data_IF_802690895777
#
_entry.id   IF_802690895777
#
_cell.length_a   1.000
_cell.length_b   1.000
_cell.length_c   1.000
_cell.angle_alpha   90.00
_cell.angle_beta   90.00
_cell.angle_gamma   90.00
#
_symmetry.space_group_name_H-M   'P 1'
#
loop_
_entity.id
_entity.type
_entity.pdbx_description
1 polymer ?
#
# COMPACT_ATOMS: atom_id res chain seq x y z
N UNK A 1 9.29 1.55 -16.84
CA UNK A 1 9.78 2.03 -15.40
C UNK A 1 8.61 2.21 -14.18
N UNK A 2 7.83 1.47 -13.62
CA UNK A 2 6.77 1.47 -12.62
C UNK A 2 8.06 1.57 -11.49
N UNK A 3 8.37 2.78 -10.87
CA UNK A 3 9.48 3.22 -9.84
C UNK A 3 8.30 2.85 -8.15
N UNK A 4 9.41 2.05 -7.70
CA UNK A 4 9.05 1.32 -6.49
C UNK A 4 7.34 2.29 -5.87
N UNK A 5 6.72 1.77 -6.05
CA UNK A 5 5.61 2.51 -4.65
C UNK A 5 6.31 1.14 -3.71
N UNK A 6 6.99 1.93 -3.01
CA UNK A 6 7.46 1.61 -1.31
C UNK A 6 6.19 1.85 -0.52
N UNK A 7 5.36 0.75 -0.07
CA UNK A 7 3.91 0.59 0.56
C UNK A 7 4.73 1.72 2.01
N UNK A 8 4.71 2.78 2.11
CA UNK A 8 5.35 3.74 3.36
C UNK A 8 4.23 2.71 4.58
N UNK A 9 4.91 1.84 5.18
CA UNK A 9 4.28 1.16 6.19
C UNK A 9 5.22 1.93 7.41
N UNK A 10 3.71 2.66 8.63
CA UNK A 10 3.95 3.37 9.33
C UNK A 10 4.75 2.07 10.50
N UNK A 11 5.74 2.11 10.96
CA UNK A 11 6.27 0.88 11.42
C UNK A 11 5.94 0.74 12.72
N UNK A 12 5.73 2.57 13.52
CA UNK A 12 5.26 2.61 14.80
C UNK A 12 3.58 2.35 14.82
N UNK A 13 2.70 2.20 13.42
CA UNK A 13 1.33 1.89 13.77
C UNK A 13 0.92 0.78 13.71
N UNK A 14 2.14 -0.46 13.56
CA UNK A 14 2.28 -1.63 13.30
C UNK A 14 1.58 -2.51 14.45
N UNK A 15 0.58 -3.42 14.19
CA UNK A 15 0.81 -4.64 15.55
C UNK A 15 1.75 -5.42 15.74
N UNK A 16 2.02 -5.45 17.33
CA UNK A 16 3.16 -6.29 17.61
C UNK A 16 3.10 -7.79 16.84
N UNK A 17 2.37 -8.45 16.50
CA UNK A 17 2.21 -9.43 15.70
C UNK A 17 2.54 -9.21 14.32
N UNK A 18 2.48 -8.26 14.03
CA UNK A 18 2.58 -8.30 12.26
C UNK A 18 4.09 -7.41 12.40
N UNK A 19 4.88 -6.95 13.61
CA UNK A 19 6.26 -6.73 13.68
C UNK A 19 6.75 -7.85 13.82
N UNK A 20 6.49 -9.11 14.86
CA UNK A 20 7.30 -10.36 14.84
C UNK A 20 7.56 -11.36 13.63
N UNK A 21 5.84 -11.06 12.79
CA UNK A 21 6.18 -11.80 11.67
C UNK A 21 6.96 -11.75 10.74
N UNK A 22 7.18 -10.44 10.51
CA UNK A 22 8.09 -9.51 9.50
C UNK A 22 9.86 -9.84 10.01
N UNK A 23 9.55 -10.12 11.50
CA UNK A 23 10.86 -10.39 12.10
C UNK A 23 11.10 -11.88 11.61
N UNK A 24 10.77 -12.73 12.00
CA UNK A 24 10.58 -14.36 11.66
C UNK A 24 10.35 -14.19 10.26
N UNK A 25 10.13 -14.00 9.31
CA UNK A 25 10.25 -13.80 8.02
C UNK A 25 11.80 -13.93 7.28
N UNK A 26 12.20 -12.93 8.27
CA UNK A 26 13.18 -12.21 7.74
C UNK A 26 14.65 -13.08 8.04
N UNK A 27 14.10 -13.23 9.39
CA UNK A 27 15.77 -14.34 10.28
C UNK A 27 15.30 -15.53 9.76
N UNK A 28 14.26 -16.08 9.90
CA UNK A 28 14.38 -17.59 9.82
C UNK A 28 13.96 -18.32 8.54
N UNK A 29 13.12 -17.33 7.22
CA UNK A 29 13.19 -17.67 5.84
C UNK A 29 14.36 -17.32 5.41
N UNK A 30 14.55 -16.10 4.99
CA UNK A 30 15.44 -14.88 4.35
C UNK A 30 16.97 -15.25 4.94
N UNK A 31 17.07 -16.00 6.23
CA UNK A 31 18.53 -16.40 6.30
C UNK A 31 18.98 -14.91 7.04
N UNK A 32 18.86 -13.68 6.87
CA UNK A 32 19.09 -12.19 7.01
C UNK A 32 19.92 -12.61 8.08
N UNK A 33 21.16 -11.64 8.27
CA UNK A 33 22.24 -11.57 9.99
C UNK A 33 21.61 -10.48 10.49
N UNK A 34 21.19 -10.82 11.94
CA UNK A 34 20.89 -10.45 13.23
C UNK A 34 21.98 -8.86 12.94
N UNK A 35 22.89 -8.65 12.68
CA UNK A 35 24.13 -7.75 12.38
C UNK A 35 23.47 -6.42 11.23
N UNK A 36 22.54 -6.74 10.47
CA UNK A 36 21.80 -6.43 9.38
C UNK A 36 20.76 -5.58 9.73
N UNK A 37 20.38 -6.40 10.69
CA UNK A 37 19.05 -5.52 11.72
C UNK A 37 19.27 -5.17 12.39
N UNK A 38 20.72 -4.58 12.97
CA UNK A 38 21.25 -3.94 13.54
C UNK A 38 21.05 -4.52 15.82
N UNK A 39 21.35 -5.78 15.50
CA UNK A 39 20.74 -6.55 16.59
C UNK A 39 21.27 -7.57 17.04
N UNK A 40 22.12 -7.83 18.47
CA UNK A 40 22.90 -9.38 18.12
C UNK A 40 21.71 -9.94 18.47
N UNK A 41 22.19 -11.60 17.92
CA UNK A 41 21.66 -12.72 18.24
C UNK A 41 20.46 -12.90 19.84
N UNK A 42 21.49 -12.52 20.67
CA UNK A 42 20.52 -12.50 22.09
C UNK A 42 19.18 -11.74 22.18
N UNK A 43 19.20 -10.61 21.67
CA UNK A 43 18.31 -9.93 21.12
C UNK A 43 17.62 -10.27 20.24
N UNK A 44 17.21 -10.80 19.56
CA UNK A 44 16.54 -11.70 18.02
C UNK A 44 15.87 -12.86 18.91
N UNK A 45 16.62 -13.71 19.63
CA UNK A 45 15.93 -14.54 20.56
C UNK A 45 15.02 -13.69 21.21
N UNK A 46 15.35 -12.82 22.01
CA UNK A 46 14.05 -12.29 22.85
C UNK A 46 12.75 -11.61 22.48
N UNK A 47 13.18 -11.01 21.30
CA UNK A 47 12.04 -10.56 20.07
C UNK A 47 11.45 -11.70 19.58
N UNK A 48 11.76 -12.90 18.90
CA UNK A 48 11.40 -13.89 18.55
C UNK A 48 10.17 -14.43 19.40
N UNK A 49 10.80 -14.87 20.95
CA UNK A 49 10.04 -15.67 21.96
C UNK A 49 9.09 -14.52 22.84
N UNK A 50 9.03 -13.08 22.03
CA UNK A 50 7.70 -12.28 23.09
C UNK A 50 8.30 -11.68 23.81
N UNK A 51 9.45 -11.84 24.67
CA UNK A 51 10.30 -11.61 25.69
C UNK A 51 10.60 -10.17 25.86
N UNK A 52 10.26 -8.98 24.60
CA UNK A 52 10.77 -8.00 24.34
C UNK A 52 9.56 -6.95 22.96
N UNK A 53 9.69 -6.00 23.95
CA UNK A 53 9.06 -5.59 22.76
C UNK A 53 10.27 -5.06 21.49
N UNK A 54 9.79 -5.40 20.15
CA UNK A 54 10.51 -5.19 19.16
C UNK A 54 10.86 -3.69 18.74
N UNK A 55 11.92 -2.87 18.87
CA UNK A 55 12.07 -1.78 18.20
C UNK A 55 11.78 -1.55 16.83
N UNK A 56 11.35 -0.44 16.72
CA UNK A 56 10.51 0.06 15.37
C UNK A 56 11.98 -0.11 14.53
N UNK A 57 13.09 0.56 14.72
CA UNK A 57 14.33 0.63 13.70
C UNK A 57 14.87 -0.98 13.42
N UNK A 58 14.51 -2.03 14.03
CA UNK A 58 14.61 -3.44 13.67
C UNK A 58 13.51 -3.85 12.51
N UNK A 59 12.26 -3.67 12.87
CA UNK A 59 11.38 -3.60 11.89
C UNK A 59 11.23 -2.64 10.61
N UNK A 60 11.92 -1.61 10.76
CA UNK A 60 12.38 -0.71 9.50
C UNK A 60 13.69 -1.47 8.43
N UNK A 61 14.73 -2.45 9.55
CA UNK A 61 15.61 -2.73 8.57
C UNK A 61 15.35 -3.80 8.19
N UNK A 62 14.20 -4.69 8.98
CA UNK A 62 14.04 -6.03 8.44
C UNK A 62 13.05 -5.76 7.10
N UNK A 63 11.85 -4.63 6.91
CA UNK A 63 10.91 -4.52 6.03
C UNK A 63 11.75 -4.43 4.36
N UNK A 64 12.79 -3.50 4.50
CA UNK A 64 14.08 -3.57 3.37
C UNK A 64 14.50 -4.55 2.82
N UNK A 65 14.31 -5.92 3.12
CA UNK A 65 14.44 -7.32 2.80
C UNK A 65 13.01 -7.51 2.46
N UNK A 66 12.11 -6.84 2.17
CA UNK A 66 10.87 -8.05 2.07
C UNK A 66 10.24 -7.11 0.69
N UNK A 67 9.51 -7.82 -0.21
CA UNK A 67 9.16 -7.43 -1.50
C UNK A 67 7.90 -6.73 -0.58
N UNK A 68 7.57 -5.71 -1.60
CA UNK A 68 6.08 -4.90 -1.14
C UNK A 68 4.60 -5.66 -1.19
N UNK A 69 4.72 -7.04 -1.55
CA UNK A 69 3.63 -7.93 -1.62
C UNK A 69 3.80 -8.81 -0.10
N UNK A 70 4.69 -9.27 0.13
CA UNK A 70 5.44 -9.67 1.18
C UNK A 70 4.99 -8.88 2.24
N UNK A 71 5.01 -7.65 2.34
CA UNK A 71 4.86 -6.61 3.34
C UNK A 71 3.03 -6.40 3.53
N UNK A 72 2.61 -6.36 2.35
CA UNK A 72 1.06 -6.52 2.51
C UNK A 72 0.63 -7.07 2.56
N UNK A 73 1.25 -8.93 2.59
CA UNK A 73 0.57 -10.19 3.28
C UNK A 73 0.64 -10.22 4.80
N UNK A 74 1.31 -9.69 5.21
CA UNK A 74 1.71 -9.68 7.05
C UNK A 74 1.06 -8.58 7.40
N UNK A 75 1.25 -7.43 6.61
CA UNK A 75 0.59 -6.29 7.64
C UNK A 75 -0.90 -6.14 7.32
N UNK A 76 -1.74 -6.55 6.39
CA UNK A 76 -2.73 -6.51 6.04
C UNK A 76 -3.65 -7.52 5.64
N UNK A 77 -2.58 -9.26 5.82
CA UNK A 77 -3.28 -10.60 6.11
C UNK A 77 -4.03 -10.85 4.52
N UNK A 78 -3.75 -9.95 3.34
CA UNK A 78 -3.96 -10.29 1.71
C UNK A 78 -3.02 -9.87 1.01
N UNK A 79 -2.77 -11.09 0.11
CA UNK A 79 -2.04 -10.80 -0.95
C UNK A 79 -2.50 -10.48 -1.84
N UNK A 80 -2.19 -9.01 -2.80
CA UNK A 80 -2.41 -8.38 -3.90
C UNK A 80 -2.49 -8.89 -4.72
N UNK A 81 -2.11 -10.23 -5.18
CA UNK A 81 -1.84 -10.99 -6.30
C UNK A 81 -3.13 -11.86 -6.51
N UNK A 82 -3.46 -12.17 -5.43
CA UNK A 82 -5.28 -12.93 -5.44
C UNK A 82 -6.40 -12.02 -5.61
N UNK A 83 -6.27 -10.92 -5.57
CA UNK A 83 -7.70 -9.71 -5.82
C UNK A 83 -7.45 -10.16 -7.46
N UNK A 84 -9.00 -10.39 -7.30
CA UNK A 84 -9.61 -10.61 -8.75
C UNK A 84 -10.64 -9.70 -8.79
N UNK A 85 -11.42 -9.53 -9.92
CA UNK A 85 -12.20 -8.66 -10.19
C UNK A 85 -13.33 -8.65 -9.45
N UNK A 86 -14.13 -10.14 -9.68
CA UNK A 86 -15.04 -10.42 -8.22
C UNK A 86 -14.88 -10.17 -7.18
N UNK A 87 -13.81 -9.87 -6.13
CA UNK A 87 -13.78 -9.63 -5.27
C UNK A 87 -13.87 -7.65 -5.43
N UNK A 88 -13.30 -6.92 -6.03
CA UNK A 88 -13.56 -5.56 -6.23
C UNK A 88 -15.63 -5.55 -6.35
N UNK A 89 -16.13 -6.59 -7.39
CA UNK A 89 -17.52 -6.45 -7.09
C UNK A 89 -18.38 -6.48 -6.12
N UNK A 90 -17.43 -7.93 -5.39
CA UNK A 90 -18.10 -7.75 -3.84
C UNK A 90 -17.94 -6.66 -2.88
N UNK A 91 -16.63 -6.15 -3.09
CA UNK A 91 -16.63 -4.82 -2.05
C UNK A 91 -17.68 -3.79 -2.67
N UNK A 92 -18.25 -3.14 -3.97
CA UNK A 92 -18.78 -2.84 -4.67
C UNK A 92 -20.59 -3.09 -3.91
N UNK A 93 -20.82 -4.42 -3.71
CA UNK A 93 -21.90 -4.82 -3.47
C UNK A 93 -22.11 -4.38 -2.08
N UNK A 94 -21.21 -4.32 -1.17
CA UNK A 94 -21.06 -4.33 -0.05
C UNK A 94 -21.50 -3.05 0.56
N UNK A 95 -20.57 -2.43 -0.28
CA UNK A 95 -21.07 -0.65 -0.02
C UNK A 95 -22.60 0.11 -0.43
N UNK A 96 -22.70 -0.94 -1.37
CA UNK A 96 -24.54 -0.50 -1.89
C UNK A 96 -24.78 -0.72 -0.66
N UNK A 97 -24.65 -2.04 -0.38
CA UNK A 97 -26.00 -2.31 1.23
C UNK A 97 -25.77 -2.09 2.22
N UNK A 98 -24.50 -1.28 2.91
CA UNK A 98 -24.25 -1.26 3.88
C UNK A 98 -23.62 0.40 4.11
N UNK A 99 -24.44 1.41 4.21
CA UNK A 99 -24.35 2.65 4.67
C UNK A 99 -22.60 3.37 5.36
N UNK A 100 -22.76 2.57 6.37
CA UNK A 100 -21.52 2.27 7.12
C UNK A 100 -20.03 1.89 6.36
N UNK A 101 -20.52 0.80 6.23
CA UNK A 101 -18.89 0.12 4.76
C UNK A 101 -18.93 1.36 3.70
N UNK A 102 -19.53 2.03 3.23
CA UNK A 102 -19.97 2.68 2.03
C UNK A 102 -18.90 4.00 2.48
N UNK A 103 -19.19 4.96 3.83
CA UNK A 103 -18.45 5.56 4.32
C UNK A 103 -16.96 5.74 4.16
N UNK A 104 -16.66 4.05 4.91
CA UNK A 104 -15.14 3.68 4.56
C UNK A 104 -14.89 3.51 3.67
N UNK A 105 -15.59 2.73 2.67
CA UNK A 105 -14.60 2.90 1.29
C UNK A 105 -14.21 4.13 0.76
N UNK A 106 -15.68 4.89 0.85
CA UNK A 106 -15.40 6.49 -0.28
C UNK A 106 -13.57 7.18 0.64
N UNK A 107 -13.97 7.29 1.83
CA UNK A 107 -12.93 8.13 2.52
C UNK A 107 -11.78 7.52 2.14
N UNK A 108 -11.87 5.90 2.23
CA UNK A 108 -10.20 5.05 2.28
C UNK A 108 -9.92 5.00 0.49
N UNK A 109 -10.91 5.64 -0.59
CA UNK A 109 -10.17 6.04 -1.88
C UNK A 109 -10.39 7.34 -2.07
N UNK A 110 -10.46 8.21 -1.12
CA UNK A 110 -10.66 9.79 -1.07
C UNK A 110 -8.84 9.61 -0.92
N UNK A 111 -8.59 8.89 0.56
CA UNK A 111 -7.55 9.19 1.81
C UNK A 111 -5.91 8.86 0.31
N UNK A 112 -6.43 7.41 -0.30
CA UNK A 112 -5.45 6.57 -0.87
C UNK A 112 -5.28 6.69 -2.68
N UNK A 113 -6.57 6.87 -3.19
CA UNK A 113 -6.37 7.27 -4.60
C UNK A 113 -7.10 9.29 -5.18
N UNK A 114 -7.14 9.70 -4.30
CA UNK A 114 -8.00 11.14 -4.22
C UNK A 114 -6.99 11.78 -5.04
N UNK A 115 -6.08 11.93 -4.88
CA UNK A 115 -4.99 12.38 -6.44
C UNK A 115 -4.55 11.88 -7.73
N UNK A 116 -5.15 10.84 -7.50
CA UNK A 116 -5.88 9.84 -8.84
C UNK A 116 -7.09 9.87 -9.64
N UNK A 117 -8.31 9.90 -9.01
CA UNK A 117 -9.63 10.15 -9.23
C UNK A 117 -9.20 11.76 -9.83
N UNK A 118 -8.95 13.14 -8.87
CA UNK A 118 -8.71 14.19 -9.60
C UNK A 118 -8.29 14.57 -10.68
N UNK A 119 -6.78 13.60 -11.09
CA UNK A 119 -6.28 13.59 -12.04
C UNK A 119 -6.89 13.07 -13.33
N UNK A 120 -7.53 11.78 -13.19
CA UNK A 120 -8.07 11.26 -14.59
C UNK A 120 -9.95 12.22 -14.98
N UNK A 121 -10.25 12.84 -13.18
CA UNK A 121 -11.59 14.16 -13.79
C UNK A 121 -11.28 15.30 -14.48
N UNK A 122 -9.88 15.47 -14.07
CA UNK A 122 -8.83 16.44 -15.31
C UNK A 122 -8.76 16.06 -16.48
N UNK A 123 -8.53 15.02 -16.96
CA UNK A 123 -8.63 14.65 -18.18
C UNK A 123 -9.75 15.06 -19.10
N UNK A 124 -10.30 16.09 -19.81
CA UNK A 124 -10.78 16.39 -20.58
C UNK A 124 -10.39 15.65 -21.85
N UNK A 125 -11.42 14.87 -22.45
CA UNK A 125 -11.32 14.23 -23.79
C UNK A 125 -11.53 15.05 -24.93
N UNK A 126 -10.64 15.20 -25.32
CA UNK A 126 -10.77 16.12 -26.56
C UNK A 126 -11.09 15.40 -27.33
N UNK A 127 -12.69 15.70 -27.69
CA UNK A 127 -13.34 15.56 -28.75
C UNK A 127 -13.32 16.46 -30.11
N UNK A 128 -13.81 15.64 -31.65
CA UNK A 128 -14.01 16.44 -32.45
C UNK A 128 -14.39 17.41 -33.03
N UNK A 129 -15.27 17.73 -31.67
CA UNK A 129 -15.89 19.21 -31.70
C UNK A 129 -15.48 20.39 -31.09
N UNK A 130 -14.20 19.88 -30.06
CA UNK A 130 -13.22 20.98 -29.34
C UNK A 130 -12.27 20.95 -30.44
N UNK A 131 -11.63 20.33 -31.43
CA UNK A 131 -11.17 20.73 -32.12
C UNK A 131 -11.48 21.43 -33.51
N UNK A 132 -12.80 21.54 -33.97
CA UNK A 132 -13.38 22.50 -34.71
C UNK A 132 -13.24 23.72 -34.23
N UNK A 133 -13.79 23.75 -32.76
CA UNK A 133 -13.89 24.88 -31.52
C UNK A 133 -13.08 25.82 -31.35
N UNK A 134 -11.73 24.99 -30.82
CA UNK A 134 -10.43 25.49 -31.32
C UNK A 134 -10.33 26.17 -32.73
N UNK A 135 -10.31 25.64 -33.76
CA UNK A 135 -9.67 25.99 -35.03
C UNK A 135 -10.81 27.49 -35.67
N UNK A 136 -11.71 28.13 -35.09
CA UNK A 136 -12.57 28.48 -35.46
C UNK A 136 -12.35 29.55 -33.81
N UNK A 137 -11.49 29.50 -32.78
CA UNK A 137 -11.68 30.32 -32.34
C UNK A 137 -9.62 31.13 -32.48
N UNK A 138 -9.05 29.81 -32.71
CA UNK A 138 -7.79 30.64 -33.42
C UNK A 138 -7.95 31.43 -34.63
N UNK A 139 -8.52 31.11 -35.89
CA UNK A 139 -8.82 31.72 -37.25
C UNK A 139 -9.69 33.46 -36.61
N UNK A 140 -10.03 33.41 -35.59
CA UNK A 140 -10.65 34.87 -35.46
C UNK A 140 -9.25 35.42 -35.12
N UNK A 141 -8.26 34.94 -34.71
CA UNK A 141 -7.45 36.39 -34.03
C UNK A 141 -6.30 36.63 -34.95
N UNK A 142 -6.28 35.80 -35.90
CA UNK A 142 -5.65 36.29 -37.75
C UNK A 142 -6.22 37.34 -38.04
#
# INVERSE_FOLDING_TARGET
MYGNNVIQVKVNELPEEAKLKILRKVVEEKRIDYEKLGVTRVQAWRYTMGRQKIHDYVVENAIKYLSPEEVSEIVYGFSLDNVTFNDAIKVVAKAVQSPEFREFLLSSLHKHLGEFVNRVSNMHVVTGDDQQLFQKVTQRQE
#
